data_IF_152842404030
#
_entry.id   IF_152842404030
#
_cell.length_a   1.000
_cell.length_b   1.000
_cell.length_c   1.000
_cell.angle_alpha   90.00
_cell.angle_beta   90.00
_cell.angle_gamma   90.00
#
_symmetry.space_group_name_H-M   'P 1'
#
loop_
_entity.id
_entity.type
_entity.pdbx_description
1 polymer ?
#
# COMPACT_ATOMS: atom_id res chain seq x y z
N UNK A 1 -12.57 -6.58 12.14
CA UNK A 1 -13.69 -6.77 10.94
C UNK A 1 -14.87 -7.17 10.80
N UNK A 2 -15.33 -7.73 12.04
CA UNK A 2 -16.50 -8.04 11.39
C UNK A 2 -18.03 -7.23 11.75
N UNK A 3 -17.26 -5.81 12.75
CA UNK A 3 -18.06 -4.91 13.11
C UNK A 3 -18.04 -4.04 11.91
N UNK A 4 -17.68 -4.08 11.23
CA UNK A 4 -17.51 -2.97 9.93
C UNK A 4 -18.49 -3.00 9.26
N UNK A 5 -19.31 -2.24 8.70
CA UNK A 5 -20.17 -2.07 7.39
C UNK A 5 -19.83 -2.41 5.86
N UNK A 6 -18.34 -2.93 6.13
CA UNK A 6 -17.79 -3.43 4.76
C UNK A 6 -18.14 -4.54 4.17
N UNK A 7 -18.92 -4.72 3.02
CA UNK A 7 -19.46 -5.83 2.00
C UNK A 7 -18.18 -6.26 1.38
N UNK A 8 -17.29 -5.96 1.12
CA UNK A 8 -16.37 -6.17 0.18
C UNK A 8 -15.50 -4.89 -0.02
N UNK A 9 -14.35 -5.08 -0.75
CA UNK A 9 -13.04 -4.47 -1.05
C UNK A 9 -12.46 -4.86 -2.13
N UNK A 10 -11.82 -3.66 -2.38
CA UNK A 10 -10.74 -3.60 -3.89
C UNK A 10 -9.35 -3.00 -3.53
N UNK A 11 -8.56 -3.50 -3.29
CA UNK A 11 -7.13 -2.80 -3.03
C UNK A 11 -6.36 -2.84 -4.56
N UNK A 12 -5.50 -1.48 -4.95
CA UNK A 12 -5.22 -1.66 -6.21
C UNK A 12 -3.44 -0.93 -5.57
N UNK A 13 -2.41 -1.77 -6.32
CA UNK A 13 -1.48 -1.46 -5.92
C UNK A 13 -0.65 -1.31 -4.41
N UNK A 14 -1.32 -2.24 -3.86
CA UNK A 14 -0.91 -2.04 -2.08
C UNK A 14 0.01 -2.79 -1.74
N UNK A 15 0.87 -2.01 -0.97
CA UNK A 15 2.07 -2.50 -0.19
C UNK A 15 1.64 -3.46 0.88
N UNK A 16 1.40 -4.97 0.29
CA UNK A 16 1.31 -5.74 1.47
C UNK A 16 2.92 -5.76 1.98
N UNK A 17 3.82 -5.51 2.15
CA UNK A 17 4.76 -5.27 2.73
C UNK A 17 5.66 -3.60 2.62
N UNK A 18 5.24 -3.08 3.83
CA UNK A 18 6.00 -2.10 3.71
C UNK A 18 7.49 -1.77 3.60
N UNK A 19 8.07 -2.92 4.59
CA UNK A 19 9.55 -2.74 4.47
C UNK A 19 10.03 -3.40 3.12
N UNK A 20 9.66 -3.95 2.31
CA UNK A 20 10.11 -4.18 1.22
C UNK A 20 9.99 -3.05 0.28
N UNK A 21 8.74 -2.37 0.25
CA UNK A 21 7.83 -0.81 -0.28
C UNK A 21 9.18 0.05 -0.29
N UNK A 22 9.05 0.24 1.02
CA UNK A 22 9.94 1.33 1.63
C UNK A 22 11.56 0.94 0.66
N UNK A 23 12.25 0.04 1.35
CA UNK A 23 13.77 -0.01 0.13
C UNK A 23 13.76 -0.11 -1.03
N UNK A 24 12.58 -0.78 -2.07
CA UNK A 24 12.47 -0.12 -3.30
C UNK A 24 11.85 1.10 -3.36
N UNK A 25 11.60 2.01 -2.80
CA UNK A 25 11.53 3.47 -3.21
C UNK A 25 12.58 4.27 -3.04
N UNK A 26 14.16 3.38 -2.31
CA UNK A 26 15.43 3.92 -2.50
C UNK A 26 16.04 3.73 -3.48
N UNK A 27 15.65 2.40 -4.25
CA UNK A 27 16.27 2.02 -5.80
C UNK A 27 16.59 3.09 -6.35
N UNK A 28 17.91 3.37 -6.73
CA UNK A 28 18.12 4.63 -8.11
C UNK A 28 17.83 5.09 -9.06
N UNK A 29 17.01 4.44 -9.48
CA UNK A 29 15.71 4.56 -10.50
C UNK A 29 14.42 5.03 -9.86
N UNK A 30 14.00 4.81 -8.51
CA UNK A 30 13.18 5.70 -8.03
C UNK A 30 13.03 6.80 -7.36
N UNK A 31 14.90 7.66 -7.32
CA UNK A 31 15.29 8.93 -6.84
C UNK A 31 14.08 9.68 -6.78
N UNK A 32 13.90 10.00 -8.03
CA UNK A 32 13.08 11.54 -8.42
C UNK A 32 11.58 11.68 -7.35
N UNK A 33 10.90 10.20 -7.75
CA UNK A 33 9.96 10.22 -7.25
C UNK A 33 9.99 10.16 -5.86
N UNK A 34 11.09 9.15 -5.21
CA UNK A 34 10.68 9.24 -3.80
C UNK A 34 11.10 10.68 -3.16
N UNK A 35 12.42 11.62 -3.74
CA UNK A 35 12.27 12.68 -3.39
C UNK A 35 11.00 13.55 -3.08
N UNK A 36 10.39 13.48 -4.12
CA UNK A 36 8.99 14.65 -4.92
C UNK A 36 7.79 13.36 -3.34
N UNK A 37 8.19 12.23 -3.40
CA UNK A 37 6.74 11.69 -2.31
C UNK A 37 7.41 12.14 -0.64
N UNK A 38 8.63 12.34 -0.49
CA UNK A 38 9.00 12.63 1.14
C UNK A 38 8.92 13.94 0.95
N UNK A 39 8.94 14.94 0.35
CA UNK A 39 8.95 16.23 0.60
C UNK A 39 7.45 16.53 0.64
N UNK A 40 6.25 16.01 -0.33
CA UNK A 40 4.73 16.24 -0.38
C UNK A 40 4.37 15.55 1.44
N UNK A 41 5.11 14.15 2.11
CA UNK A 41 5.10 13.73 3.11
C UNK A 41 5.02 14.74 4.31
N UNK A 42 6.48 15.35 3.90
CA UNK A 42 6.67 16.15 5.07
C UNK A 42 5.90 17.67 5.51
N UNK A 43 5.66 18.11 4.01
CA UNK A 43 4.70 19.62 4.20
C UNK A 43 3.26 19.00 4.63
N UNK A 44 2.83 17.56 4.42
CA UNK A 44 1.66 17.13 5.15
C UNK A 44 1.71 17.10 6.57
N UNK A 45 2.91 17.13 7.08
CA UNK A 45 3.14 16.72 8.52
C UNK A 45 3.43 18.38 9.55
N UNK A 46 4.07 19.34 8.69
CA UNK A 46 4.31 20.26 8.83
C UNK A 46 3.24 21.10 9.83
N UNK A 47 1.84 21.02 9.29
CA UNK A 47 0.61 21.12 10.21
C UNK A 47 0.10 20.38 11.17
N UNK A 48 0.58 19.44 11.12
CA UNK A 48 0.50 18.85 12.31
C UNK A 48 1.23 19.25 13.60
N UNK A 49 0.62 18.90 14.60
CA UNK A 49 1.35 19.31 15.97
C UNK A 49 2.20 18.27 16.59
N UNK A 50 2.92 18.04 16.13
CA UNK A 50 4.37 17.39 15.74
C UNK A 50 4.95 17.56 17.78
N UNK A 51 5.23 16.82 18.25
CA UNK A 51 6.32 17.12 19.96
C UNK A 51 7.43 16.38 19.83
N UNK A 52 8.64 17.06 20.57
CA UNK A 52 9.91 16.76 20.70
C UNK A 52 10.56 16.25 19.65
N UNK A 53 11.18 15.09 19.72
CA UNK A 53 12.25 14.81 18.94
C UNK A 53 11.63 14.72 17.40
N UNK A 54 10.78 14.43 16.95
CA UNK A 54 9.38 14.68 15.56
C UNK A 54 9.41 15.36 14.81
N UNK A 55 9.24 16.79 15.68
CA UNK A 55 9.11 18.20 15.05
C UNK A 55 10.59 18.55 14.54
N UNK A 56 11.74 18.11 15.65
CA UNK A 56 13.50 18.53 15.07
C UNK A 56 13.37 17.65 13.70
N UNK A 57 13.06 16.36 14.17
CA UNK A 57 13.27 15.28 12.51
C UNK A 57 12.70 15.45 11.62
N UNK A 58 11.82 16.37 11.27
CA UNK A 58 11.18 16.58 10.31
C UNK A 58 11.62 17.34 9.47
N UNK A 59 12.95 18.51 9.00
CA UNK A 59 13.85 19.06 8.18
C UNK A 59 14.61 18.13 8.16
N UNK A 60 15.60 17.29 9.05
CA UNK A 60 16.52 16.41 8.96
C UNK A 60 16.36 15.15 8.23
N UNK A 61 15.21 14.29 7.94
CA UNK A 61 14.96 13.58 7.45
C UNK A 61 15.67 13.42 6.00
N UNK A 62 15.97 12.34 5.36
CA UNK A 62 16.38 11.91 3.78
C UNK A 62 15.82 11.28 3.35
N UNK A 63 15.13 10.06 3.98
CA UNK A 63 14.17 9.43 3.50
C UNK A 63 13.44 8.95 3.95
N UNK A 64 12.35 8.41 3.50
CA UNK A 64 11.32 7.67 3.51
C UNK A 64 11.35 6.59 4.84
N UNK A 65 12.37 6.00 5.01
CA UNK A 65 12.77 5.15 6.27
C UNK A 65 12.92 5.83 7.42
N UNK A 66 13.79 7.06 6.80
CA UNK A 66 14.22 7.71 8.28
C UNK A 66 12.65 8.45 8.44
N UNK A 67 11.93 8.89 8.04
CA UNK A 67 10.63 9.53 8.14
C UNK A 67 9.75 8.98 8.80
N UNK A 68 9.83 7.88 8.74
CA UNK A 68 8.74 6.58 9.03
C UNK A 68 9.58 6.08 11.00
N UNK A 69 11.09 6.09 10.89
CA UNK A 69 11.71 5.45 11.75
C UNK A 69 11.61 7.08 13.09
N UNK A 70 11.81 8.22 12.56
CA UNK A 70 11.92 9.27 13.59
C UNK A 70 10.75 9.89 13.78
N UNK A 71 9.91 9.58 13.07
CA UNK A 71 8.60 10.73 13.08
C UNK A 71 7.59 9.58 12.96
N UNK A 72 6.72 8.75 11.90
CA UNK A 72 5.74 7.85 11.88
C UNK A 72 5.69 6.95 13.19
N UNK A 73 6.68 6.43 12.95
CA UNK A 73 6.61 4.73 14.25
C UNK A 73 6.61 5.71 15.89
N UNK A 74 7.61 6.48 16.42
CA UNK A 74 7.69 7.23 17.41
C UNK A 74 5.80 8.04 17.59
N UNK A 75 5.14 8.75 16.67
CA UNK A 75 4.41 9.36 16.98
C UNK A 75 3.49 8.47 16.92
N UNK A 76 3.47 7.50 16.62
CA UNK A 76 1.94 5.87 16.37
C UNK A 76 2.90 4.60 17.62
N UNK A 77 3.52 4.81 18.52
CA UNK A 77 4.06 4.63 19.60
C UNK A 77 4.94 2.77 19.16
N UNK A 78 5.63 3.04 17.87
CA UNK A 78 6.44 2.10 17.45
C UNK A 78 7.83 2.26 17.94
N UNK A 79 8.61 1.23 18.43
CA UNK A 79 9.83 1.70 18.72
C UNK A 79 10.84 2.61 17.31
N UNK A 80 10.71 2.24 16.20
CA UNK A 80 11.17 2.62 15.10
C UNK A 80 10.64 1.83 13.45
N UNK A 81 10.99 2.62 12.56
CA UNK A 81 10.39 2.14 11.15
C UNK A 81 10.24 0.37 11.31
N UNK A 82 11.71 -0.42 11.45
CA UNK A 82 11.46 -1.79 11.75
C UNK A 82 10.34 -2.27 11.94
N UNK A 83 10.27 -1.90 13.52
CA UNK A 83 9.13 -2.25 14.44
C UNK A 83 7.45 -1.89 13.64
N UNK A 84 7.43 -0.68 13.29
CA UNK A 84 6.06 -0.14 12.45
C UNK A 84 6.30 -1.00 11.07
N UNK A 85 6.55 -1.50 10.57
CA UNK A 85 6.56 -2.27 9.15
C UNK A 85 6.26 -3.60 9.53
N UNK A 86 6.99 -4.20 10.31
CA UNK A 86 6.83 -5.72 11.05
C UNK A 86 5.39 -5.70 11.42
N UNK A 87 4.81 -4.85 12.79
CA UNK A 87 3.28 -4.66 12.93
C UNK A 87 2.34 -4.33 12.06
N UNK A 88 2.33 -3.51 11.15
CA UNK A 88 1.50 -3.16 10.23
C UNK A 88 1.50 -3.55 8.32
N UNK A 89 2.31 -3.81 8.43
CA UNK A 89 2.57 -5.04 6.78
C UNK A 89 1.13 -5.18 6.40
N UNK A 90 0.13 -5.29 5.13
CA UNK A 90 -0.71 -6.18 5.58
C UNK A 90 -0.76 -7.38 5.37
N UNK A 91 0.67 -7.78 5.01
CA UNK A 91 0.42 -9.56 4.37
C UNK A 91 0.29 -10.31 5.73
N UNK A 92 0.65 -9.41 6.82
CA UNK A 92 0.28 -9.98 8.22
C UNK A 92 -1.03 -10.33 8.67
N UNK A 93 -2.36 -9.56 7.87
CA UNK A 93 -3.51 -9.79 8.32
C UNK A 93 -4.45 -10.09 6.88
N UNK A 94 -3.94 -10.72 5.84
CA UNK A 94 -4.51 -10.83 5.05
C UNK A 94 -5.18 -12.45 5.16
N UNK A 95 -4.40 -13.45 5.96
CA UNK A 95 -5.25 -14.54 6.21
C UNK A 95 -6.79 -14.33 7.39
N UNK A 96 -6.71 -13.32 8.02
CA UNK A 96 -7.74 -12.62 8.41
C UNK A 96 -8.87 -11.87 8.14
N UNK A 97 -8.75 -11.72 6.74
CA UNK A 97 -9.67 -10.60 5.97
C UNK A 97 -11.20 -11.26 6.57
N UNK A 98 -11.62 -11.38 6.73
CA UNK A 98 -13.26 -11.43 6.40
C UNK A 98 -14.45 -11.53 5.67
N UNK A 99 -14.19 -10.09 4.68
CA UNK A 99 -15.14 -9.80 3.75
C UNK A 99 -14.51 -10.41 2.29
N UNK A 100 -15.29 -10.23 0.98
CA UNK A 100 -14.35 -10.67 -0.07
C UNK A 100 -13.71 -9.86 -1.00
N UNK A 101 -12.34 -9.62 -0.91
CA UNK A 101 -11.60 -8.65 -1.05
C UNK A 101 -10.66 -8.90 -2.62
N UNK A 102 -10.94 -8.37 -3.31
CA UNK A 102 -10.14 -8.40 -4.45
C UNK A 102 -8.60 -7.56 -4.74
N UNK A 103 -6.96 -8.53 -4.51
CA UNK A 103 -6.38 -7.24 -4.89
C UNK A 103 -6.21 -7.02 -6.52
N UNK A 104 -5.38 -5.95 -7.00
CA UNK A 104 -5.23 -5.86 -8.03
C UNK A 104 -3.56 -4.82 -8.38
N UNK A 105 -2.83 -6.06 -9.08
CA UNK A 105 -1.05 -5.91 -9.06
C UNK A 105 -0.51 -5.79 -10.65
N UNK A 106 -0.10 -4.81 -10.83
CA UNK A 106 1.31 -4.57 -11.86
C UNK A 106 2.53 -5.52 -11.69
N UNK A 107 3.02 -6.11 -12.62
CA UNK A 107 4.46 -6.91 -12.47
C UNK A 107 5.27 -6.19 -12.53
N UNK A 108 5.01 -4.81 -13.70
CA UNK A 108 6.34 -3.94 -13.48
C UNK A 108 5.95 -2.29 -12.61
N UNK A 109 4.97 -2.82 -11.93
CA UNK A 109 5.13 -1.74 -10.77
C UNK A 109 6.22 -1.07 -10.49
N UNK A 110 6.80 0.31 -10.65
CA UNK A 110 7.90 0.74 -10.23
C UNK A 110 8.77 0.53 -8.44
N UNK A 111 7.09 0.87 -8.31
CA UNK A 111 7.61 1.01 -6.62
C UNK A 111 7.21 -0.10 -5.68
N UNK A 112 6.08 -0.40 -6.14
CA UNK A 112 5.88 -1.86 -5.25
C UNK A 112 6.41 -3.34 -6.03
N UNK A 113 6.98 -4.16 -4.97
CA UNK A 113 7.26 -4.92 -5.53
C UNK A 113 6.38 -6.62 -5.57
N UNK A 114 6.50 -7.73 -6.62
CA UNK A 114 5.70 -8.48 -6.25
C UNK A 114 6.44 -9.78 -5.80
N UNK A 115 7.36 -9.50 -5.35
CA UNK A 115 7.83 -10.71 -4.50
C UNK A 115 6.77 -11.04 -3.16
N UNK A 116 6.28 -10.04 -2.31
CA UNK A 116 5.35 -10.60 -1.56
C UNK A 116 4.19 -11.03 -1.61
N UNK A 117 3.76 -11.32 -3.12
CA UNK A 117 2.67 -10.98 -3.53
C UNK A 117 2.70 -12.88 -3.87
N UNK A 118 3.99 -12.85 -4.39
CA UNK A 118 4.16 -14.57 -4.88
C UNK A 118 4.66 -14.88 -3.56
N UNK A 119 5.02 -14.76 -2.84
CA UNK A 119 5.46 -15.80 -1.84
C UNK A 119 3.34 -15.95 -0.27
N UNK A 120 2.93 -14.61 -0.28
CA UNK A 120 1.30 -15.30 0.07
C UNK A 120 1.01 -16.71 -0.82
N UNK A 121 0.38 -17.48 0.55
CA UNK A 121 -0.29 -18.43 0.15
C UNK A 121 -1.40 -18.20 -0.21
N UNK A 122 -2.11 -17.21 -1.50
CA UNK A 122 -3.66 -17.09 -1.58
C UNK A 122 -5.06 -18.04 -1.26
N UNK A 123 -4.58 -19.18 -1.38
CA UNK A 123 -5.51 -20.28 -1.24
C UNK A 123 -5.71 -20.48 0.45
N UNK A 124 -4.79 -19.64 1.52
CA UNK A 124 -4.95 -20.06 2.46
C UNK A 124 -6.08 -19.12 3.19
N UNK A 125 -6.83 -17.93 2.18
CA UNK A 125 -8.51 -17.61 2.61
C UNK A 125 -8.87 -17.07 1.45
N UNK A 126 -10.24 -18.06 1.69
CA UNK A 126 -11.09 -17.48 0.50
C UNK A 126 -11.76 -17.02 -0.02
N UNK A 127 -11.45 -15.49 0.88
CA UNK A 127 -11.99 -14.35 0.38
C UNK A 127 -11.35 -13.43 -0.24
N UNK A 128 -10.13 -14.36 -0.90
CA UNK A 128 -9.26 -13.14 -0.91
C UNK A 128 -8.74 -13.93 -2.47
N UNK A 129 -8.97 -12.49 -3.92
CA UNK A 129 -8.71 -12.60 -5.00
C UNK A 129 -7.74 -12.06 -5.55
N UNK A 130 -6.58 -12.33 -6.55
CA UNK A 130 -5.15 -11.71 -6.62
C UNK A 130 -5.26 -11.92 -8.39
N UNK A 131 -5.44 -10.29 -8.90
CA UNK A 131 -5.38 -10.12 -10.08
C UNK A 131 -3.83 -9.62 -10.47
N UNK A 132 -3.19 -10.33 -11.23
CA UNK A 132 -1.60 -10.29 -11.48
C UNK A 132 -1.59 -9.71 -12.73
N UNK A 133 -1.23 -9.01 -13.04
CA UNK A 133 -1.29 -8.25 -14.59
C UNK A 133 0.07 -8.13 -14.66
N UNK A 134 0.91 -8.20 -16.51
CA UNK A 134 2.00 -7.80 -16.74
C UNK A 134 2.10 -6.69 -16.75
N UNK A 135 1.47 -5.79 -17.00
CA UNK A 135 1.63 -4.01 -16.91
C UNK A 135 0.69 -3.79 -16.49
N UNK A 136 0.55 -2.10 -16.24
CA UNK A 136 -0.23 -1.24 -15.46
C UNK A 136 0.64 -0.26 -14.46
N UNK A 137 1.82 -0.52 -14.13
CA UNK A 137 2.79 0.96 -13.63
C UNK A 137 1.69 0.63 -12.27
N UNK A 138 2.16 1.40 -11.58
CA UNK A 138 1.40 2.25 -10.37
C UNK A 138 0.25 2.59 -10.60
N UNK A 139 -0.85 2.09 -10.56
CA UNK A 139 -1.96 2.34 -10.62
C UNK A 139 -2.59 3.23 -11.58
N UNK A 140 -1.77 2.87 -12.58
CA UNK A 140 -1.67 3.06 -14.47
C UNK A 140 -3.11 3.03 -14.94
N UNK A 141 -3.31 1.27 -15.23
CA UNK A 141 -3.87 0.37 -15.75
C UNK A 141 -4.53 1.19 -16.63
N UNK A 142 -3.81 1.81 -17.99
CA UNK A 142 -4.94 2.45 -19.03
C UNK A 142 -5.33 1.34 -20.26
N UNK A 143 -6.55 1.76 -20.31
CA UNK A 143 -7.61 1.03 -21.03
C UNK A 143 -7.46 0.82 -22.31
N UNK A 144 -7.79 0.55 -23.89
CA UNK A 144 -7.41 0.79 -24.94
C UNK A 144 -9.06 0.97 -25.14
N UNK A 145 -10.00 0.63 -24.65
CA UNK A 145 -11.39 0.86 -25.00
C UNK A 145 -12.09 2.17 -24.73
N UNK A 146 -11.46 2.80 -23.71
CA UNK A 146 -11.80 3.89 -23.05
C UNK A 146 -11.10 4.63 -21.84
N UNK A 147 -11.48 6.35 -21.42
CA UNK A 147 -10.96 7.12 -20.58
C UNK A 147 -11.40 6.24 -19.31
N UNK A 148 -11.80 5.51 -18.94
CA UNK A 148 -11.91 4.45 -17.31
C UNK A 148 -10.54 3.58 -17.39
N UNK A 149 -9.85 3.74 -16.80
CA UNK A 149 -8.72 2.99 -15.95
C UNK A 149 -9.15 1.52 -15.60
N UNK A 150 -8.91 0.38 -16.40
CA UNK A 150 -8.88 -1.08 -16.58
C UNK A 150 -9.73 -1.47 -14.75
N UNK A 151 -8.35 -1.30 -14.14
CA UNK A 151 -8.57 -1.19 -12.70
C UNK A 151 -10.32 -0.95 -12.47
N UNK A 152 -10.80 0.04 -12.23
CA UNK A 152 -12.20 0.93 -11.81
C UNK A 152 -13.05 0.13 -12.71
N UNK A 153 -12.97 -0.54 -14.01
CA UNK A 153 -13.83 -1.17 -14.63
C UNK A 153 -13.84 -2.62 -13.53
N UNK A 154 -12.23 -3.41 -13.65
CA UNK A 154 -12.73 -4.72 -12.81
C UNK A 154 -13.24 -4.53 -11.54
N UNK A 155 -12.96 -3.03 -10.75
CA UNK A 155 -13.53 -3.19 -9.47
C UNK A 155 -15.38 -3.02 -9.43
N UNK A 156 -16.01 -2.53 -10.39
CA UNK A 156 -16.97 -2.12 -10.95
C UNK A 156 -17.70 -3.85 -10.41
N UNK A 157 -17.26 -4.31 -11.90
CA UNK A 157 -17.67 -5.97 -11.90
C UNK A 157 -17.54 -6.85 -10.82
N UNK A 158 -16.17 -6.58 -9.90
CA UNK A 158 -16.41 -7.42 -8.57
C UNK A 158 -17.46 -6.89 -7.59
N UNK A 159 -17.68 -5.51 -7.72
CA UNK A 159 -18.53 -5.05 -6.67
C UNK A 159 -20.15 -5.70 -6.89
N UNK A 160 -20.40 -5.96 -8.51
CA UNK A 160 -21.63 -6.15 -9.12
C UNK A 160 -21.63 -7.70 -8.43
N UNK A 161 -20.77 -8.49 -9.23
CA UNK A 161 -21.31 -9.98 -8.97
C UNK A 161 -21.26 -10.08 -7.17
N UNK A 162 -20.60 -9.26 -6.17
CA UNK A 162 -20.97 -9.46 -4.67
C UNK A 162 -22.31 -9.44 -4.79
N UNK A 163 -23.09 -7.87 -5.44
CA UNK A 163 -24.20 -7.49 -5.12
C UNK A 163 -25.58 -8.52 -5.46
N UNK A 164 -25.12 -9.02 -6.33
CA UNK A 164 -25.80 -9.97 -7.40
C UNK A 164 -26.28 -11.67 -6.45
N UNK A 165 -25.66 -11.62 -5.46
CA UNK A 165 -25.30 -12.82 -4.91
C UNK A 165 -26.06 -12.72 -3.19
N UNK A 166 -26.68 -11.81 -3.32
CA UNK A 166 -27.44 -11.13 -1.91
C UNK A 166 -29.14 -11.46 -2.49
#
# INVERSE_FOLDING_TARGET
GKDVPVRAAVAVSTPIDLAESAARLLLRRNRLYHRWLLDRMKDQWRDTPLRGNAAKALDEVASIVQFDDRIVAPVNGFKGAKDYYKKNSAERFLKKVAVPTLLIHAQNDPWIGTAPYARFDWPSNPNLGLLMLRGGGHVGFHSRNGPTPWHCVSAGKFFEGISGLT
#
